data_IF_585082844518
#
_entry.id   IF_585082844518
#
_cell.length_a   1.000
_cell.length_b   1.000
_cell.length_c   1.000
_cell.angle_alpha   90.00
_cell.angle_beta   90.00
_cell.angle_gamma   90.00
#
_symmetry.space_group_name_H-M   'P 1'
#
loop_
_entity.id
_entity.type
_entity.pdbx_description
1 polymer ?
#
# COMPACT_ATOMS: atom_id res chain seq x y z
N UNK A 1 -17.64 12.13 -2.51
CA UNK A 1 -16.40 13.59 -2.80
C UNK A 1 -15.58 12.45 -3.73
N UNK A 2 -15.49 13.01 -5.16
CA UNK A 2 -15.00 12.29 -6.24
C UNK A 2 -13.30 11.34 -5.58
N UNK A 3 -13.05 10.38 -5.26
CA UNK A 3 -12.09 9.43 -5.35
C UNK A 3 -10.93 9.53 -6.80
N UNK A 4 -9.83 10.23 -5.81
CA UNK A 4 -8.79 10.96 -6.64
C UNK A 4 -7.79 9.64 -6.68
N UNK A 5 -7.07 9.11 -7.76
CA UNK A 5 -5.65 8.23 -7.97
C UNK A 5 -4.61 8.43 -8.95
N UNK A 6 -3.67 8.22 -8.96
CA UNK A 6 -2.22 7.91 -9.64
C UNK A 6 -2.43 6.79 -10.36
N UNK A 7 -2.47 6.88 -11.70
CA UNK A 7 -1.54 6.05 -12.38
C UNK A 7 -0.07 6.05 -12.75
N UNK A 8 0.28 5.46 -13.43
CA UNK A 8 1.24 5.21 -14.78
C UNK A 8 1.24 5.41 -16.25
N UNK A 9 1.64 6.37 -16.61
CA UNK A 9 1.36 6.16 -18.24
C UNK A 9 2.45 5.49 -19.26
N UNK A 10 1.90 5.27 -20.63
CA UNK A 10 3.11 4.45 -21.26
C UNK A 10 4.44 5.24 -21.60
N UNK A 11 4.12 6.54 -21.94
CA UNK A 11 5.02 7.58 -21.73
C UNK A 11 6.49 8.12 -20.36
N UNK A 12 5.77 7.26 -19.34
CA UNK A 12 6.45 7.45 -17.49
C UNK A 12 5.65 8.38 -16.74
N UNK A 13 4.75 9.26 -17.74
CA UNK A 13 4.14 10.29 -16.92
C UNK A 13 3.08 9.86 -15.74
N UNK A 14 2.69 10.52 -15.03
CA UNK A 14 1.93 10.21 -13.99
C UNK A 14 0.59 11.08 -14.09
N UNK A 15 -0.25 10.28 -14.38
CA UNK A 15 -1.36 11.09 -13.90
C UNK A 15 -2.63 10.75 -13.07
N UNK A 16 -3.17 11.86 -12.10
CA UNK A 16 -4.09 11.87 -11.26
C UNK A 16 -5.23 12.32 -12.38
N UNK A 17 -6.23 10.93 -11.32
CA UNK A 17 -7.49 10.76 -12.42
C UNK A 17 -8.16 10.41 -11.15
N UNK A 18 -9.74 11.00 -11.61
CA UNK A 18 -11.05 10.58 -10.97
C UNK A 18 -11.53 9.51 -11.32
N UNK A 19 -12.44 8.40 -10.26
CA UNK A 19 -12.68 7.48 -10.17
C UNK A 19 -13.70 6.81 -9.44
N UNK A 20 -15.13 6.45 -9.32
CA UNK A 20 -15.73 5.56 -8.62
C UNK A 20 -15.17 4.56 -8.22
N UNK A 21 -15.40 4.24 -6.59
CA UNK A 21 -15.56 3.44 -5.79
C UNK A 21 -16.41 2.85 -5.60
N UNK A 22 -16.50 1.31 -5.61
CA UNK A 22 -17.76 0.91 -4.97
C UNK A 22 -17.92 0.46 -3.70
N UNK A 23 -18.46 0.01 -2.61
CA UNK A 23 -18.59 -0.81 -1.87
C UNK A 23 -17.99 -2.23 -1.65
N UNK A 24 -17.12 -2.46 -0.90
CA UNK A 24 -16.07 -3.19 -0.65
C UNK A 24 -16.46 -4.86 -1.00
N UNK A 25 -16.05 -5.73 -1.80
CA UNK A 25 -16.91 -6.72 -2.18
C UNK A 25 -16.76 -7.83 -1.27
N UNK A 26 -17.01 -9.13 -0.81
CA UNK A 26 -17.01 -10.45 0.25
C UNK A 26 -15.12 -10.54 0.05
N UNK A 27 -14.76 -10.97 1.43
CA UNK A 27 -13.38 -10.42 1.82
C UNK A 27 -12.47 -9.54 1.44
N UNK A 28 -12.89 -8.08 1.09
CA UNK A 28 -12.70 -6.71 0.79
C UNK A 28 -12.47 -5.87 1.93
N UNK A 29 -11.78 -5.36 1.85
CA UNK A 29 -12.02 -3.75 2.75
C UNK A 29 -11.96 -2.52 1.74
N UNK A 30 -12.49 -1.53 2.19
CA UNK A 30 -12.03 -0.03 2.00
C UNK A 30 -10.87 0.59 2.61
N UNK A 31 -10.30 0.96 1.94
CA UNK A 31 -9.07 1.91 2.82
C UNK A 31 -9.62 3.63 2.09
N UNK A 32 -9.35 4.07 3.49
CA UNK A 32 -9.24 5.82 3.43
C UNK A 32 -7.40 5.66 3.58
N UNK A 33 -7.02 6.38 2.56
CA UNK A 33 -5.88 6.50 2.12
C UNK A 33 -5.72 8.08 3.16
N UNK A 34 -3.97 7.51 4.13
CA UNK A 34 -2.96 8.81 4.99
C UNK A 34 -1.77 8.98 4.61
N UNK A 35 -0.90 8.06 4.20
CA UNK A 35 0.32 8.03 3.68
C UNK A 35 0.64 6.99 2.86
N UNK A 36 1.18 7.30 2.09
CA UNK A 36 2.45 6.25 1.10
C UNK A 36 3.40 6.67 0.72
N UNK A 37 4.79 5.85 0.96
CA UNK A 37 5.98 6.09 0.26
C UNK A 37 5.83 5.71 -0.94
N UNK A 38 7.43 5.91 -1.69
CA UNK A 38 7.38 6.07 -2.86
C UNK A 38 8.67 4.81 -3.03
N UNK A 39 8.69 3.86 -3.89
CA UNK A 39 9.99 2.71 -3.93
C UNK A 39 10.42 3.46 -4.94
N UNK A 40 11.49 2.82 -4.80
CA UNK A 40 12.69 2.44 -6.24
C UNK A 40 11.71 2.54 -7.58
N UNK A 41 10.84 1.09 -7.38
CA UNK A 41 9.96 0.58 -8.33
C UNK A 41 9.49 1.72 -9.08
N UNK A 42 8.95 2.68 -7.90
CA UNK A 42 7.99 3.16 -8.75
C UNK A 42 8.70 4.18 -9.28
N UNK A 43 9.66 4.78 -9.01
CA UNK A 43 10.53 5.67 -9.85
C UNK A 43 10.80 5.31 -10.95
N UNK A 44 11.69 3.62 -11.49
CA UNK A 44 11.76 3.04 -12.75
C UNK A 44 10.92 3.08 -13.47
N UNK A 45 9.89 2.74 -12.83
CA UNK A 45 8.23 2.99 -13.43
C UNK A 45 7.70 3.88 -14.16
N UNK A 46 8.02 5.24 -13.63
CA UNK A 46 7.98 6.33 -14.26
C UNK A 46 9.24 6.63 -15.58
N UNK A 47 10.27 6.25 -15.33
CA UNK A 47 11.04 6.82 -16.18
C UNK A 47 11.16 5.62 -16.92
N UNK A 48 10.30 4.44 -17.69
CA UNK A 48 10.63 3.59 -18.43
C UNK A 48 9.31 3.36 -19.09
N UNK A 49 8.22 3.80 -18.18
CA UNK A 49 7.06 3.72 -18.80
C UNK A 49 6.54 2.27 -19.19
N UNK A 50 6.24 2.20 -20.31
CA UNK A 50 5.94 0.67 -21.06
C UNK A 50 6.85 0.46 -21.83
N UNK A 51 7.82 -0.23 -20.94
CA UNK A 51 9.35 -0.66 -20.97
C UNK A 51 9.31 -1.19 -19.95
N UNK A 52 8.95 -0.70 -18.55
CA UNK A 52 8.97 -1.40 -17.43
C UNK A 52 7.91 -2.74 -17.02
N UNK A 53 8.71 -4.11 -17.23
CA UNK A 53 8.23 -4.97 -16.52
C UNK A 53 8.48 -6.01 -15.65
N UNK A 54 7.88 -6.16 -14.46
CA UNK A 54 6.32 -5.59 -14.39
C UNK A 54 6.36 -4.04 -13.73
N UNK A 55 5.58 -3.84 -14.09
CA UNK A 55 5.63 -1.70 -13.62
C UNK A 55 5.15 -2.08 -11.96
N UNK A 56 5.37 -1.14 -11.67
CA UNK A 56 4.79 -1.22 -10.15
C UNK A 56 3.75 -0.97 -9.95
N UNK A 57 2.25 -1.57 -8.92
CA UNK A 57 1.19 -0.96 -8.78
C UNK A 57 1.47 0.76 -7.97
N UNK A 58 0.62 1.37 -8.60
CA UNK A 58 0.93 3.44 -8.29
C UNK A 58 0.82 3.21 -6.41
N UNK A 59 1.78 2.92 -5.90
CA UNK A 59 2.31 3.26 -4.49
C UNK A 59 1.20 1.86 -3.65
N UNK A 60 2.35 1.14 -3.18
CA UNK A 60 2.24 -0.05 -2.50
C UNK A 60 2.96 0.32 -0.88
N UNK A 61 3.56 0.74 -0.95
CA UNK A 61 3.85 1.49 0.68
C UNK A 61 2.92 1.99 1.54
N UNK A 62 1.52 1.74 1.92
CA UNK A 62 0.59 2.51 1.78
C UNK A 62 0.11 2.52 3.22
N UNK A 63 -0.38 3.73 3.96
CA UNK A 63 -1.23 3.27 5.03
C UNK A 63 -2.52 4.29 5.41
N UNK A 64 -3.41 3.74 5.72
CA UNK A 64 -4.47 4.14 5.96
C UNK A 64 -5.27 3.97 6.71
N UNK A 65 -7.26 3.87 6.61
CA UNK A 65 -7.96 3.97 7.99
C UNK A 65 -8.91 2.41 7.07
N UNK A 66 -9.21 1.70 7.51
CA UNK A 66 -10.68 0.91 7.33
C UNK A 66 -12.32 2.26 7.36
N UNK A 67 -12.32 2.18 6.44
CA UNK A 67 -13.47 3.00 5.84
C UNK A 67 -14.63 2.08 5.98
N UNK A 68 -14.58 0.78 5.33
CA UNK A 68 -15.67 0.10 5.48
C UNK A 68 -15.14 -1.70 4.44
N UNK A 69 -16.30 -2.37 5.21
CA UNK A 69 -16.12 -3.84 5.15
C UNK A 69 -16.89 -4.64 4.40
N UNK A 70 -16.28 -5.34 3.52
CA UNK A 70 -16.88 -6.82 3.01
C UNK A 70 -16.98 -7.72 3.61
N UNK A 71 -18.32 -8.34 2.82
CA UNK A 71 -18.98 -9.34 3.83
C UNK A 71 -17.71 -10.68 3.62
N UNK A 72 -18.12 -11.25 4.79
CA UNK A 72 -17.04 -12.62 5.18
C UNK A 72 -15.67 -12.29 5.81
N UNK A 73 -15.51 -10.68 6.61
CA UNK A 73 -13.85 -9.92 7.02
C UNK A 73 -14.22 -10.00 8.17
N UNK A 74 -13.52 -10.57 9.44
CA UNK A 74 -13.86 -10.66 10.29
C UNK A 74 -12.70 -10.28 11.40
N UNK A 75 -11.88 -9.56 10.55
CA UNK A 75 -10.52 -9.49 11.54
C UNK A 75 -10.31 -7.98 11.45
N UNK A 76 -11.03 -6.84 11.28
CA UNK A 76 -11.04 -5.44 10.73
C UNK A 76 -12.17 -5.22 11.50
N UNK A 77 -12.10 -3.52 12.02
CA UNK A 77 -13.06 -3.20 12.04
C UNK A 77 -12.89 -1.56 11.17
N UNK A 78 -14.45 -1.15 10.98
CA UNK A 78 -13.69 0.82 10.59
C UNK A 78 -12.68 1.41 11.26
N UNK A 79 -12.36 2.48 11.09
CA UNK A 79 -11.34 3.03 11.32
C UNK A 79 -9.99 2.36 12.31
N UNK A 80 -10.31 1.34 11.93
CA UNK A 80 -8.60 0.09 12.00
C UNK A 80 -7.30 1.15 11.01
N UNK A 81 -6.57 1.51 11.98
CA UNK A 81 -5.53 2.08 10.88
C UNK A 81 -4.39 0.39 11.02
N UNK A 82 -4.34 0.77 9.06
CA UNK A 82 -3.96 -0.69 8.59
C UNK A 82 -2.83 -0.06 7.89
N UNK A 83 -1.72 -0.94 7.41
CA UNK A 83 -0.47 -1.19 6.33
C UNK A 83 -1.56 -1.42 5.23
N UNK A 84 -1.60 -0.61 4.39
CA UNK A 84 -2.15 -0.72 2.81
C UNK A 84 -2.74 0.23 2.57
N UNK A 85 -3.29 0.15 0.86
CA UNK A 85 -4.06 1.41 0.21
C UNK A 85 -3.06 1.06 -1.03
N UNK A 86 -2.51 2.66 -0.96
CA UNK A 86 -1.55 3.29 -2.54
C UNK A 86 -1.29 4.41 -2.50
N UNK A 87 -1.47 4.88 -3.77
CA UNK A 87 -1.78 6.20 -4.37
C UNK A 87 -2.86 6.40 -4.86
N UNK A 88 -3.96 6.37 -3.48
CA UNK A 88 -5.23 6.62 -4.08
C UNK A 88 -6.23 7.23 -2.66
N UNK A 89 -7.29 8.25 -2.50
CA UNK A 89 -7.70 8.70 -1.34
C UNK A 89 -8.18 7.64 -1.08
N UNK A 90 -9.12 6.47 -1.79
CA UNK A 90 -9.83 5.26 -1.51
C UNK A 90 -9.57 4.40 -2.26
N UNK A 91 -9.70 2.94 -1.98
CA UNK A 91 -8.96 1.73 -2.81
C UNK A 91 -9.82 0.83 -1.66
N UNK A 92 -10.39 -0.24 -2.59
CA UNK A 92 -11.13 -1.78 -1.87
C UNK A 92 -9.74 -2.82 -2.21
N UNK A 93 -9.25 -2.97 -1.37
CA UNK A 93 -8.35 -4.22 -1.43
C UNK A 93 -8.55 -5.77 -0.75
N UNK A 94 -8.36 -6.43 -0.88
CA UNK A 94 -8.02 -8.45 -0.11
C UNK A 94 -7.80 -7.84 1.23
N UNK A 95 -8.80 -8.01 2.32
CA UNK A 95 -8.34 -8.22 3.68
C UNK A 95 -7.32 -8.93 3.91
N UNK A 96 -6.66 -9.77 2.78
CA UNK A 96 -5.84 -10.80 3.66
C UNK A 96 -4.59 -10.20 3.05
N UNK A 97 -4.62 -9.03 2.53
CA UNK A 97 -3.39 -8.08 2.11
C UNK A 97 -3.14 -7.21 2.75
N UNK A 98 -3.66 -6.80 4.50
CA UNK A 98 -4.09 -5.66 4.43
C UNK A 98 -3.52 -5.94 6.02
N UNK A 99 -2.73 -5.77 6.67
CA UNK A 99 -2.35 -5.47 8.17
C UNK A 99 -2.51 -4.46 9.07
N UNK A 100 -3.09 -5.26 10.62
CA UNK A 100 -3.01 -3.65 11.30
C UNK A 100 -1.99 -3.58 11.59
N UNK A 101 -2.24 -2.09 12.19
CA UNK A 101 -0.81 -1.03 12.98
C UNK A 101 -1.15 -1.14 13.74
N UNK A 102 -0.30 -1.66 14.70
CA UNK A 102 -0.64 -1.19 16.39
C UNK A 102 -0.91 0.05 16.42
N UNK A 103 -1.63 0.75 17.80
CA UNK A 103 -1.81 1.94 18.20
C UNK A 103 -0.82 2.78 18.78
N UNK A 104 -0.82 3.81 18.38
CA UNK A 104 0.48 4.74 18.21
C UNK A 104 0.51 6.11 18.15
N UNK A 105 1.19 6.98 19.09
CA UNK A 105 0.44 8.95 18.13
C UNK A 105 1.83 8.73 16.84
N UNK A 106 2.56 8.38 16.50
CA UNK A 106 3.27 8.24 15.29
C UNK A 106 1.86 8.46 14.23
N UNK A 107 2.89 9.83 13.78
CA UNK A 107 1.89 9.95 12.16
C UNK A 107 2.25 9.23 11.26
N UNK A 108 1.05 9.32 10.29
CA UNK A 108 1.11 7.97 9.59
C UNK A 108 2.27 7.74 8.46
N UNK A 109 3.26 8.79 8.41
CA UNK A 109 4.74 8.61 7.42
C UNK A 109 5.84 8.05 8.41
N UNK A 110 5.13 7.56 9.47
CA UNK A 110 6.41 6.83 10.21
C UNK A 110 6.08 5.28 9.91
N UNK A 111 5.38 5.03 9.59
CA UNK A 111 4.76 3.70 9.36
C UNK A 111 5.09 2.85 8.37
N UNK A 112 6.20 2.70 7.94
CA UNK A 112 7.08 2.14 6.83
C UNK A 112 6.90 0.18 6.53
N UNK A 113 5.66 0.08 7.07
CA UNK A 113 5.74 -1.64 6.91
C UNK A 113 5.98 -2.54 6.00
N UNK A 114 5.95 -2.09 4.49
CA UNK A 114 6.34 -2.34 3.32
C UNK A 114 7.89 -2.87 2.89
N UNK A 115 8.61 -1.57 3.17
CA UNK A 115 9.49 -1.58 3.15
C UNK A 115 10.68 -2.19 3.92
N UNK A 116 9.86 -2.50 5.15
CA UNK A 116 10.72 -2.97 6.42
C UNK A 116 10.64 -4.52 6.14
N UNK A 117 9.48 -4.87 5.69
CA UNK A 117 9.17 -6.40 5.56
C UNK A 117 10.23 -6.65 4.60
N UNK A 118 10.57 -5.80 2.98
CA UNK A 118 11.51 -6.83 2.17
C UNK A 118 12.63 -6.98 3.32
N UNK A 119 13.26 -5.83 4.07
CA UNK A 119 14.15 -6.02 4.67
C UNK A 119 14.52 -7.22 5.48
N UNK A 120 13.42 -7.42 6.60
CA UNK A 120 13.21 -8.16 7.44
C UNK A 120 13.32 -9.68 6.49
N UNK A 121 12.74 -9.53 5.64
CA UNK A 121 12.86 -10.71 4.42
C UNK A 121 14.33 -11.55 4.17
N UNK A 122 15.13 -10.31 3.58
CA UNK A 122 16.22 -10.70 2.96
C UNK A 122 17.42 -10.85 4.53
N UNK A 123 16.76 -10.66 5.46
CA UNK A 123 17.77 -10.88 6.89
C UNK A 123 17.67 -11.85 6.98
N UNK A 124 16.04 -12.94 6.94
CA UNK A 124 15.71 -14.37 7.62
C UNK A 124 16.38 -15.08 6.42
N UNK A 125 16.01 -14.84 5.05
CA UNK A 125 16.88 -15.52 4.00
C UNK A 125 18.54 -15.55 3.95
N UNK A 126 19.44 -14.59 4.61
CA UNK A 126 20.39 -14.76 4.79
C UNK A 126 20.68 -15.79 5.98
N UNK A 127 19.80 -15.58 7.13
CA UNK A 127 20.40 -16.45 8.40
C UNK A 127 20.95 -15.52 9.64
N UNK A 128 20.68 -14.52 9.23
CA UNK A 128 21.88 -13.33 9.97
C UNK A 128 21.60 -13.85 11.64
N UNK A 129 22.59 -14.18 12.35
CA UNK A 129 23.25 -14.05 13.77
C UNK A 129 24.05 -13.03 13.95
N UNK A 130 23.63 -13.29 15.40
CA UNK A 130 24.29 -11.69 16.37
C UNK A 130 26.29 -12.38 16.03
N UNK A 131 26.72 -11.25 15.96
CA UNK A 131 28.24 -11.86 15.69
C UNK A 131 28.45 -12.11 14.04
N UNK A 132 27.66 -12.11 13.38
CA UNK A 132 27.82 -12.20 12.12
C UNK A 132 28.51 -10.78 11.57
N UNK A 133 29.68 -10.84 10.87
CA UNK A 133 29.74 -9.01 9.86
C UNK A 133 29.24 -8.99 8.54
N UNK A 134 28.32 -7.93 8.61
CA UNK A 134 27.08 -7.29 7.28
C UNK A 134 27.98 -6.30 6.34
#
# INVERSE_FOLDING_TARGET
MSNKTLRYLDDGSIELFEREVLDPGENEVQIEGGACGICSWDVVTAKLGNQMHPMAPPGHEGVGYIAKIGAGVTDFKEGDRVAGGGFANIRNLSAQRVFKIPESDLPDEYWIVEPVSCAVTGIDHCQIQPGNRI
#
